data_IF_630790406630
#
_entry.id   IF_630790406630
#
_cell.length_a   1.000
_cell.length_b   1.000
_cell.length_c   1.000
_cell.angle_alpha   90.00
_cell.angle_beta   90.00
_cell.angle_gamma   90.00
#
_symmetry.space_group_name_H-M   'P 1'
#
loop_
_entity.id
_entity.type
_entity.pdbx_description
1 polymer ?
#
# COMPACT_ATOMS: atom_id res chain seq x y z
N UNK A 1 -17.20 31.32 -0.70
CA UNK A 1 -18.75 30.83 -1.44
C UNK A 1 -17.78 29.98 -2.68
N UNK A 2 -17.58 28.96 -2.57
CA UNK A 2 -17.11 28.17 -3.60
C UNK A 2 -18.30 27.19 -4.43
N UNK A 3 -18.49 27.67 -5.49
CA UNK A 3 -19.45 27.39 -6.27
C UNK A 3 -19.17 25.67 -6.60
N UNK A 4 -19.92 24.97 -6.38
CA UNK A 4 -19.84 23.59 -5.85
C UNK A 4 -19.92 23.43 -7.47
N UNK A 5 -18.45 23.29 -8.48
CA UNK A 5 -17.85 22.76 -9.65
C UNK A 5 -18.48 20.88 -10.02
N UNK A 6 -19.72 20.67 -10.03
CA UNK A 6 -20.14 19.23 -10.22
C UNK A 6 -19.16 19.00 -11.86
N UNK A 7 -18.08 17.91 -11.38
CA UNK A 7 -17.28 17.83 -12.60
C UNK A 7 -18.39 16.60 -13.43
N UNK A 8 -17.84 16.11 -14.35
CA UNK A 8 -18.62 14.83 -15.15
C UNK A 8 -17.65 13.96 -14.48
N UNK A 9 -17.89 13.12 -14.07
CA UNK A 9 -17.27 12.00 -14.15
C UNK A 9 -17.56 10.74 -15.08
N UNK A 10 -16.51 10.84 -16.36
CA UNK A 10 -16.58 10.20 -16.97
C UNK A 10 -15.38 9.17 -16.47
N UNK A 11 -16.15 7.83 -16.02
CA UNK A 11 -15.73 6.72 -16.22
C UNK A 11 -14.14 6.11 -17.21
N UNK A 12 -13.47 6.47 -17.50
CA UNK A 12 -12.24 6.14 -18.44
C UNK A 12 -11.89 4.60 -18.43
N UNK A 13 -12.53 4.13 -17.16
CA UNK A 13 -12.03 2.14 -17.32
C UNK A 13 -13.05 2.03 -18.25
N UNK A 14 -14.29 2.40 -18.01
CA UNK A 14 -15.27 1.62 -18.85
C UNK A 14 -15.21 1.91 -20.36
N UNK A 15 -14.46 3.13 -21.40
CA UNK A 15 -13.90 3.23 -21.95
C UNK A 15 -13.21 2.48 -22.70
N UNK A 16 -11.93 2.24 -21.71
CA UNK A 16 -10.48 1.79 -21.54
C UNK A 16 -10.80 -0.33 -21.55
N UNK A 17 -12.27 -0.66 -21.32
CA UNK A 17 -12.33 -1.69 -21.44
C UNK A 17 -12.72 -2.87 -22.74
N UNK A 18 -12.99 -1.81 -23.44
CA UNK A 18 -12.95 -1.72 -24.96
C UNK A 18 -11.53 -1.98 -25.57
N UNK A 19 -10.80 -1.83 -25.41
CA UNK A 19 -9.36 -1.17 -26.16
C UNK A 19 -8.33 -1.97 -25.33
N UNK A 20 -8.10 -2.90 -25.73
CA UNK A 20 -6.78 -3.65 -25.15
C UNK A 20 -5.54 -2.95 -25.08
N UNK A 21 -5.33 -2.16 -24.29
CA UNK A 21 -4.26 -0.83 -24.18
C UNK A 21 -3.32 -1.23 -22.43
N UNK A 22 -2.00 -0.82 -22.27
CA UNK A 22 -1.34 -1.23 -21.29
C UNK A 22 -1.62 0.42 -20.68
N UNK A 23 -1.53 0.07 -19.42
CA UNK A 23 -1.83 1.79 -18.29
C UNK A 23 -0.74 2.36 -19.00
N UNK A 24 0.41 2.01 -19.31
CA UNK A 24 1.62 3.08 -19.81
C UNK A 24 1.01 3.82 -21.27
N UNK A 25 0.46 2.62 -22.03
CA UNK A 25 -0.08 3.00 -23.62
C UNK A 25 -1.68 4.75 -23.17
N UNK A 26 -2.56 3.88 -22.29
CA UNK A 26 -3.84 4.83 -21.59
C UNK A 26 -3.12 6.22 -21.35
N UNK A 27 -2.04 5.90 -20.16
CA UNK A 27 -1.84 7.41 -19.95
C UNK A 27 -1.00 8.52 -20.98
N UNK A 28 -0.34 7.62 -21.82
CA UNK A 28 0.10 8.22 -22.80
C UNK A 28 -0.96 9.20 -23.80
N UNK A 29 -2.05 8.53 -24.23
CA UNK A 29 -2.72 9.09 -24.80
C UNK A 29 -3.73 9.96 -23.96
N UNK A 30 -4.12 9.57 -23.14
CA UNK A 30 -4.64 10.24 -21.95
C UNK A 30 -3.92 11.77 -22.18
N UNK A 31 -2.31 11.56 -22.21
CA UNK A 31 -1.76 12.77 -21.79
C UNK A 31 -1.68 13.90 -23.24
N UNK A 32 -1.60 13.29 -24.43
CA UNK A 32 -1.45 13.80 -25.62
C UNK A 32 -3.24 14.34 -25.36
N UNK A 33 -4.10 13.92 -25.21
CA UNK A 33 -5.24 14.69 -25.78
C UNK A 33 -5.78 15.77 -24.62
N UNK A 34 -5.44 15.77 -23.61
CA UNK A 34 -5.35 16.37 -22.50
C UNK A 34 -4.51 17.72 -22.67
N UNK A 35 -3.43 17.82 -23.51
CA UNK A 35 -2.38 18.98 -23.82
C UNK A 35 -2.85 19.22 -25.06
N UNK A 36 -3.32 18.66 -25.90
CA UNK A 36 -3.69 18.92 -27.14
C UNK A 36 -5.56 19.63 -27.61
N UNK A 37 -5.92 19.81 -26.31
CA UNK A 37 -7.49 19.59 -26.64
C UNK A 37 -7.98 20.43 -25.02
N UNK A 38 -7.39 21.12 -24.07
CA UNK A 38 -7.54 20.66 -22.52
C UNK A 38 -9.29 21.28 -22.29
N UNK A 39 -9.41 22.23 -23.50
CA UNK A 39 -10.73 22.86 -23.12
C UNK A 39 -11.93 21.98 -23.26
N UNK A 40 -11.63 20.38 -23.89
CA UNK A 40 -12.93 19.83 -24.12
C UNK A 40 -13.22 18.93 -22.55
N UNK A 41 -12.02 18.82 -22.14
CA UNK A 41 -11.93 18.30 -20.90
C UNK A 41 -12.62 18.92 -19.83
N UNK A 42 -11.81 20.20 -19.29
CA UNK A 42 -12.03 20.85 -18.33
C UNK A 42 -13.37 20.35 -17.30
N UNK A 43 -14.50 20.09 -18.08
CA UNK A 43 -15.29 19.48 -17.08
C UNK A 43 -15.48 18.26 -16.47
N UNK A 44 -14.19 17.56 -16.89
CA UNK A 44 -14.33 15.87 -16.69
C UNK A 44 -13.79 15.86 -15.18
N UNK A 45 -13.66 14.75 -13.99
CA UNK A 45 -13.14 14.52 -12.64
C UNK A 45 -11.21 14.34 -13.18
N UNK A 46 -11.13 13.22 -14.45
CA UNK A 46 -10.09 12.55 -14.32
C UNK A 46 -9.58 13.80 -15.52
N UNK A 47 -9.57 14.95 -16.08
CA UNK A 47 -8.70 15.96 -16.48
C UNK A 47 -7.82 16.62 -14.99
N UNK A 48 -9.28 17.04 -14.27
CA UNK A 48 -8.45 17.94 -13.05
C UNK A 48 -7.62 16.88 -12.30
N UNK A 49 -8.01 15.46 -11.97
CA UNK A 49 -6.78 14.73 -11.10
C UNK A 49 -5.39 14.22 -12.02
N UNK A 50 -5.94 14.66 -13.63
CA UNK A 50 -4.65 14.74 -13.84
C UNK A 50 -3.55 15.84 -13.98
N UNK A 51 -4.47 17.01 -13.95
CA UNK A 51 -4.07 18.34 -14.00
C UNK A 51 -3.54 18.33 -12.18
N UNK A 52 -3.70 17.46 -11.29
CA UNK A 52 -3.02 17.78 -9.96
C UNK A 52 -1.95 17.01 -9.93
N UNK A 53 -1.94 15.60 -9.95
CA UNK A 53 -0.73 15.12 -11.02
C UNK A 53 0.73 15.92 -11.68
N UNK A 54 0.36 16.65 -12.66
CA UNK A 54 0.95 17.53 -12.98
C UNK A 54 2.40 18.55 -12.34
N UNK A 55 1.68 18.39 -11.03
CA UNK A 55 2.91 18.91 -9.76
C UNK A 55 4.15 18.37 -9.65
N UNK A 56 3.92 17.13 -9.74
CA UNK A 56 5.56 15.92 -9.86
C UNK A 56 6.19 15.84 -11.39
N UNK A 57 5.53 16.98 -12.26
CA UNK A 57 6.05 17.25 -13.20
C UNK A 57 6.64 18.67 -13.72
N UNK A 58 8.12 18.63 -14.16
CA UNK A 58 8.81 19.87 -14.21
C UNK A 58 8.98 20.37 -15.63
N UNK A 59 8.36 20.24 -16.70
CA UNK A 59 8.59 20.45 -17.55
C UNK A 59 7.40 20.95 -18.54
N UNK A 60 6.07 21.16 -17.55
CA UNK A 60 4.61 21.31 -18.16
C UNK A 60 4.37 20.29 -19.18
N UNK A 61 5.33 19.18 -20.12
CA UNK A 61 4.58 18.03 -20.64
C UNK A 61 5.46 16.81 -20.03
N UNK A 62 4.24 15.98 -19.99
CA UNK A 62 4.23 14.96 -19.09
C UNK A 62 4.26 13.94 -19.80
N UNK A 63 5.92 13.87 -19.97
CA UNK A 63 6.79 12.54 -20.55
C UNK A 63 6.57 11.56 -20.16
N UNK A 64 5.55 10.64 -20.64
CA UNK A 64 5.67 9.21 -19.41
C UNK A 64 7.03 8.79 -19.39
N UNK A 65 7.17 8.73 -18.29
CA UNK A 65 8.84 8.33 -17.91
C UNK A 65 9.10 6.95 -18.45
N UNK A 66 10.43 6.77 -19.26
CA UNK A 66 10.86 5.22 -19.73
C UNK A 66 10.93 4.42 -18.15
N UNK A 67 9.48 3.77 -18.02
CA UNK A 67 9.38 3.16 -16.42
C UNK A 67 9.64 1.76 -17.32
N UNK A 68 10.90 1.54 -16.87
CA UNK A 68 11.69 0.11 -17.21
C UNK A 68 11.38 -0.57 -15.74
N UNK A 69 11.04 -1.59 -15.75
CA UNK A 69 11.09 -2.69 -14.64
C UNK A 69 12.83 -2.99 -14.71
N UNK A 70 12.94 -2.26 -13.20
CA UNK A 70 14.21 -2.64 -12.64
C UNK A 70 13.94 -4.22 -12.07
N UNK A 71 14.69 -5.48 -12.75
CA UNK A 71 14.37 -6.72 -11.84
C UNK A 71 15.47 -6.33 -11.01
N UNK A 72 16.21 -5.68 -10.50
CA UNK A 72 17.30 -6.06 -9.92
C UNK A 72 17.94 -4.15 -8.85
N UNK A 73 17.64 -4.48 -7.40
CA UNK A 73 18.08 -3.23 -6.93
C UNK A 73 19.20 -3.30 -6.30
N UNK A 74 20.73 -2.70 -7.28
CA UNK A 74 21.89 -2.76 -6.08
C UNK A 74 21.41 -1.79 -4.88
N UNK A 75 21.57 -2.66 -3.82
CA UNK A 75 21.44 -1.93 -2.56
C UNK A 75 23.15 -1.74 -2.08
N UNK A 76 23.12 -0.49 -1.40
CA UNK A 76 24.55 0.01 -1.16
C UNK A 76 25.14 -1.05 0.12
N UNK A 77 26.19 -1.62 -0.07
CA UNK A 77 26.81 -2.52 0.54
C UNK A 77 27.27 -2.04 1.70
N UNK A 78 26.72 -2.20 3.03
CA UNK A 78 27.01 -1.85 4.42
C UNK A 78 28.10 -2.96 4.83
N UNK A 79 29.93 -2.79 4.12
CA UNK A 79 30.84 -4.16 4.72
C UNK A 79 30.71 -4.39 6.20
N UNK A 80 30.19 -3.40 6.86
CA UNK A 80 30.20 -3.52 8.39
C UNK A 80 28.75 -4.13 9.29
N UNK A 81 28.07 -4.72 8.61
CA UNK A 81 26.52 -4.33 9.22
C UNK A 81 26.16 -6.39 9.55
N UNK A 82 26.38 -6.17 10.15
CA UNK A 82 26.47 -7.73 10.95
C UNK A 82 24.72 -8.17 10.73
N UNK A 83 24.18 -9.13 10.48
CA UNK A 83 23.21 -9.53 9.93
C UNK A 83 22.09 -9.56 11.52
N UNK A 84 20.84 -9.32 11.74
CA UNK A 84 20.58 -9.14 13.10
C UNK A 84 19.09 -10.21 12.63
N UNK A 85 19.26 -11.33 13.64
CA UNK A 85 18.28 -11.99 13.77
C UNK A 85 17.14 -11.42 13.44
N UNK A 86 15.71 -11.71 13.08
CA UNK A 86 14.28 -11.39 12.91
C UNK A 86 13.21 -12.28 14.20
N UNK A 87 13.38 -12.07 15.59
CA UNK A 87 12.67 -13.45 15.88
C UNK A 87 11.18 -12.89 16.84
N UNK A 88 10.77 -11.70 16.30
CA UNK A 88 9.73 -11.19 17.04
C UNK A 88 8.78 -10.44 15.47
N UNK A 89 7.21 -10.76 15.42
CA UNK A 89 6.76 -10.54 13.98
C UNK A 89 4.88 -10.38 14.75
N UNK A 90 4.75 -8.32 14.84
CA UNK A 90 3.49 -8.46 14.74
C UNK A 90 2.82 -8.72 13.75
N UNK A 91 1.82 -8.93 13.50
CA UNK A 91 0.76 -9.07 12.57
C UNK A 91 -0.51 -8.38 12.59
N UNK A 92 -0.53 -7.33 12.11
CA UNK A 92 -1.71 -6.31 12.23
C UNK A 92 -2.24 -6.20 11.30
N UNK A 93 -3.91 -6.85 11.70
CA UNK A 93 -4.99 -7.36 10.62
C UNK A 93 -6.10 -6.23 10.85
N UNK A 94 -6.59 -5.59 9.63
CA UNK A 94 -7.94 -5.30 9.60
C UNK A 94 -9.02 -6.08 9.10
N UNK A 95 -9.96 -6.94 9.71
CA UNK A 95 -11.14 -7.32 9.83
C UNK A 95 -12.63 -7.01 9.62
N UNK A 96 -12.51 -7.04 8.04
CA UNK A 96 -13.86 -7.06 7.78
C UNK A 96 -14.91 -8.15 7.15
N UNK A 97 -14.39 -9.31 6.55
CA UNK A 97 -14.59 -10.69 6.34
C UNK A 97 -14.33 -11.46 7.02
N UNK A 98 -15.06 -12.65 7.83
CA UNK A 98 -14.65 -13.35 8.92
C UNK A 98 -14.01 -15.14 8.69
N UNK A 99 -14.97 -14.97 6.80
CA UNK A 99 -14.67 -16.13 6.29
C UNK A 99 -12.86 -15.72 5.48
N UNK A 100 -13.08 -14.92 5.31
CA UNK A 100 -11.33 -14.60 4.74
C UNK A 100 -10.36 -14.74 6.00
N UNK A 101 -10.56 -14.08 7.03
CA UNK A 101 -9.83 -14.07 8.67
C UNK A 101 -9.81 -15.42 8.72
N UNK A 102 -10.34 -16.49 8.97
CA UNK A 102 -10.56 -18.01 9.33
C UNK A 102 -9.37 -18.30 8.39
N UNK A 103 -9.26 -17.90 7.15
CA UNK A 103 -8.17 -18.60 6.14
C UNK A 103 -6.92 -18.14 6.89
N UNK A 104 -6.42 -17.02 6.73
CA UNK A 104 -5.13 -16.17 7.04
C UNK A 104 -4.60 -16.65 8.39
N UNK A 105 -5.78 -16.92 9.52
CA UNK A 105 -5.36 -17.49 10.39
C UNK A 105 -4.54 -19.26 9.97
N UNK A 106 -5.56 -19.79 9.40
CA UNK A 106 -4.76 -21.18 9.40
C UNK A 106 -3.48 -21.26 8.72
N UNK A 107 -3.00 -19.88 7.69
CA UNK A 107 -1.73 -20.18 7.26
C UNK A 107 -0.93 -19.58 8.00
N UNK A 108 -1.15 -18.77 8.91
CA UNK A 108 -0.60 -17.85 10.10
C UNK A 108 -0.13 -19.38 10.83
N UNK A 109 -0.73 -20.03 11.11
CA UNK A 109 -0.27 -21.29 12.07
C UNK A 109 0.63 -22.11 11.52
N UNK A 110 1.14 -21.84 10.34
CA UNK A 110 2.30 -22.48 9.63
C UNK A 110 3.32 -21.88 9.43
N UNK A 111 3.54 -20.67 9.73
CA UNK A 111 4.54 -19.82 9.83
C UNK A 111 5.61 -20.62 10.95
N UNK A 112 7.36 -20.70 10.73
CA UNK A 112 7.61 -21.43 11.64
C UNK A 112 8.03 -20.88 13.21
N UNK A 113 9.45 -20.88 13.74
CA UNK A 113 9.64 -20.90 14.81
C UNK A 113 10.02 -18.87 14.64
N UNK A 114 8.62 -18.35 15.31
CA UNK A 114 8.86 -17.04 15.14
C UNK A 114 8.02 -16.27 16.19
N UNK A 115 8.26 -15.57 17.35
CA UNK A 115 7.29 -14.97 17.99
C UNK A 115 6.42 -13.98 17.60
N UNK A 116 5.29 -14.50 17.35
CA UNK A 116 3.66 -13.91 16.82
C UNK A 116 3.52 -12.98 17.80
N UNK A 117 2.81 -12.01 17.57
CA UNK A 117 1.54 -11.17 18.44
C UNK A 117 0.65 -10.53 17.13
N UNK A 118 -0.83 -10.78 17.41
CA UNK A 118 -1.63 -10.58 16.22
C UNK A 118 -2.16 -9.14 17.31
N UNK A 119 -2.56 -8.19 16.02
CA UNK A 119 -2.89 -6.91 16.48
C UNK A 119 -3.99 -6.68 15.54
N UNK A 120 -5.74 -6.64 15.85
CA UNK A 120 -6.63 -7.11 15.25
C UNK A 120 -7.35 -5.39 15.35
N UNK A 121 -7.95 -4.98 13.87
CA UNK A 121 -9.05 -4.28 14.03
C UNK A 121 -10.23 -4.83 13.10
N UNK A 122 -11.09 -4.20 13.59
CA UNK A 122 -12.76 -4.68 13.02
C UNK A 122 -13.30 -3.41 13.52
N UNK A 123 -14.83 -3.73 12.67
CA UNK A 123 -16.07 -2.97 13.33
C UNK A 123 -16.48 -3.52 14.70
N UNK A 124 -17.14 -2.57 15.33
CA UNK A 124 -17.77 -3.03 16.48
C UNK A 124 -18.54 -4.31 16.57
N UNK A 125 -19.35 -4.34 15.04
CA UNK A 125 -20.44 -5.12 15.17
C UNK A 125 -19.89 -7.29 15.00
N UNK A 126 -17.83 -6.89 14.55
CA UNK A 126 -18.31 -7.87 14.63
C UNK A 126 -16.96 -8.75 15.61
N UNK A 127 -16.92 -7.82 16.40
CA UNK A 127 -15.28 -7.74 17.80
C UNK A 127 -15.85 -9.46 18.77
N UNK A 128 -16.94 -9.20 19.16
CA UNK A 128 -17.79 -10.79 19.43
C UNK A 128 -17.25 -12.31 18.76
N UNK A 129 -17.40 -11.99 17.18
CA UNK A 129 -16.94 -13.32 16.24
C UNK A 129 -15.44 -12.98 16.60
N UNK A 130 -15.11 -11.77 16.51
CA UNK A 130 -13.20 -11.84 15.96
C UNK A 130 -12.86 -12.55 17.08
N UNK A 131 -13.80 -12.24 18.42
CA UNK A 131 -12.27 -12.67 19.44
C UNK A 131 -12.99 -13.80 19.60
N UNK A 132 -13.83 -14.56 19.66
CA UNK A 132 -14.14 -16.10 19.55
C UNK A 132 -13.45 -16.66 18.90
N UNK A 133 -13.01 -16.50 17.36
CA UNK A 133 -12.20 -16.92 16.67
C UNK A 133 -11.03 -17.03 17.20
N UNK A 134 -10.00 -16.06 17.81
CA UNK A 134 -9.04 -15.78 17.88
C UNK A 134 -8.71 -16.69 19.63
N UNK A 135 -9.98 -17.06 20.24
CA UNK A 135 -9.50 -17.69 21.22
C UNK A 135 -9.54 -19.25 21.35
N UNK A 136 -9.86 -19.85 19.93
CA UNK A 136 -9.36 -21.17 19.15
C UNK A 136 -7.98 -21.19 18.89
N UNK A 137 -7.14 -20.17 19.09
CA UNK A 137 -5.48 -19.82 18.33
C UNK A 137 -4.40 -19.39 19.45
N UNK A 138 -3.70 -20.12 19.56
CA UNK A 138 -2.66 -20.25 20.52
C UNK A 138 -1.50 -18.38 20.76
N UNK A 139 -2.16 -17.55 19.48
CA UNK A 139 -1.34 -16.38 19.59
C UNK A 139 -2.05 -15.61 20.38
N UNK A 140 -1.16 -14.58 21.17
CA UNK A 140 -1.15 -13.48 22.04
C UNK A 140 -1.99 -12.59 21.08
N UNK A 141 -3.35 -11.79 21.41
CA UNK A 141 -3.83 -10.79 20.59
C UNK A 141 -4.13 -9.59 21.47
N UNK A 142 -4.25 -8.82 20.57
CA UNK A 142 -4.80 -6.81 20.86
C UNK A 142 -6.30 -6.64 20.12
N UNK A 143 -7.31 -6.66 20.71
CA UNK A 143 -8.24 -6.15 19.69
C UNK A 143 -8.64 -4.88 19.66
N UNK A 144 -9.03 -4.27 18.65
CA UNK A 144 -9.35 -2.76 18.90
C UNK A 144 -10.42 -2.38 17.59
N UNK A 145 -12.08 -2.44 18.23
CA UNK A 145 -13.06 -2.16 17.43
C UNK A 145 -13.22 -0.69 17.29
N UNK A 146 -13.69 -0.60 16.43
CA UNK A 146 -14.32 0.76 15.74
C UNK A 146 -14.96 1.07 14.41
N UNK A 147 -15.33 2.53 14.23
CA UNK A 147 -16.29 2.49 12.72
C UNK A 147 -15.04 1.95 11.78
N UNK A 148 -16.17 1.48 10.56
CA UNK A 148 -15.49 1.22 9.48
C UNK A 148 -15.20 2.50 8.52
N UNK A 149 -14.27 3.36 8.66
CA UNK A 149 -13.95 4.45 8.42
C UNK A 149 -12.65 4.52 7.89
N UNK A 150 -12.52 5.17 6.91
CA UNK A 150 -10.87 5.07 5.97
C UNK A 150 -10.54 3.18 6.11
N UNK A 151 -11.33 2.55 5.55
CA UNK A 151 -11.09 1.23 5.14
C UNK A 151 -9.88 0.58 6.03
N UNK A 152 -8.63 -0.17 5.23
CA UNK A 152 -7.82 -1.13 6.20
C UNK A 152 -6.71 0.63 7.19
N UNK A 153 -7.23 1.18 6.39
CA UNK A 153 -5.76 2.47 6.84
C UNK A 153 -5.72 3.25 7.82
N UNK A 154 -7.13 3.76 8.44
CA UNK A 154 -7.23 4.43 9.50
C UNK A 154 -7.31 3.78 10.91
N UNK A 155 -7.82 2.41 10.87
CA UNK A 155 -7.68 1.58 12.04
C UNK A 155 -6.20 1.27 11.95
N UNK A 156 -5.80 0.63 10.85
CA UNK A 156 -3.81 0.66 11.10
C UNK A 156 -3.37 1.93 11.65
N UNK A 157 -3.45 3.38 10.97
CA UNK A 157 -2.88 4.26 12.37
C UNK A 157 -3.06 4.56 13.34
N UNK A 158 -4.41 3.98 13.61
CA UNK A 158 -4.80 4.20 15.37
C UNK A 158 -4.05 2.96 16.26
N UNK A 159 -3.88 1.58 15.29
CA UNK A 159 -3.94 0.68 16.28
C UNK A 159 -1.72 0.40 16.57
N UNK A 160 -1.20 1.03 15.96
CA UNK A 160 -0.21 1.41 14.77
C UNK A 160 1.00 1.69 16.45
N UNK A 161 0.20 2.88 17.14
CA UNK A 161 0.75 3.06 18.71
C UNK A 161 1.46 1.83 19.90
N UNK A 162 0.23 0.97 19.79
CA UNK A 162 0.46 -0.27 20.55
C UNK A 162 1.17 -1.20 20.07
N UNK A 163 0.85 -1.11 18.62
CA UNK A 163 1.65 -2.11 17.74
C UNK A 163 3.48 -2.30 18.09
N UNK A 164 3.66 -0.79 17.96
CA UNK A 164 5.26 -0.63 18.17
C UNK A 164 5.93 -0.32 19.77
N UNK A 165 4.99 -0.33 21.05
CA UNK A 165 4.82 -0.70 22.44
C UNK A 165 5.24 -1.76 22.40
N UNK A 166 5.09 -3.10 21.43
CA UNK A 166 5.52 -4.13 21.68
C UNK A 166 6.81 -4.41 21.15
N UNK A 167 7.53 -3.53 20.37
CA UNK A 167 9.03 -3.39 20.16
C UNK A 167 9.17 -4.53 19.31
N UNK A 168 8.16 -5.31 18.33
CA UNK A 168 8.93 -6.37 17.47
C UNK A 168 9.20 -5.83 16.14
N UNK A 169 10.40 -6.86 16.14
CA UNK A 169 11.26 -6.24 14.86
C UNK A 169 10.67 -5.95 13.37
N UNK A 170 9.60 -6.88 13.13
CA UNK A 170 8.87 -6.68 11.83
C UNK A 170 7.41 -6.39 12.07
N UNK A 171 6.72 -5.64 11.14
CA UNK A 171 5.56 -5.98 11.23
C UNK A 171 4.47 -5.96 10.08
N UNK A 172 3.66 -7.18 10.36
CA UNK A 172 3.09 -7.39 8.94
C UNK A 172 1.82 -6.73 8.55
N UNK A 173 1.46 -6.04 7.76
CA UNK A 173 -0.04 -5.19 7.75
C UNK A 173 -0.78 -6.15 6.73
N UNK A 174 -1.95 -6.52 6.80
CA UNK A 174 -2.79 -7.54 5.91
C UNK A 174 -4.27 -6.34 6.81
N UNK A 175 -4.98 -6.95 5.56
CA UNK A 175 -6.52 -7.26 5.77
C UNK A 175 -7.32 -7.79 4.80
N UNK A 176 -8.61 -7.94 5.48
CA UNK A 176 -9.54 -9.20 4.90
C UNK A 176 -10.18 -8.08 3.88
N UNK A 177 -9.91 -8.79 2.59
CA UNK A 177 -9.91 -8.07 1.11
C UNK A 177 -11.35 -8.88 0.08
N UNK A 178 -12.31 -9.26 -0.02
CA UNK A 178 -13.35 -9.87 -1.18
C UNK A 178 -12.83 -9.21 -2.76
N UNK A 179 -12.17 -10.04 -3.47
CA UNK A 179 -12.13 -9.86 -4.30
C UNK A 179 -13.98 -8.97 -5.54
N UNK A 180 -13.80 -8.43 -5.92
CA UNK A 180 -15.33 -8.08 -6.40
C UNK A 180 -15.70 -8.56 -7.82
N UNK A 181 -14.90 -9.86 -8.31
CA UNK A 181 -15.37 -10.49 -9.70
C UNK A 181 -15.87 -11.68 -8.61
N UNK A 182 -17.02 -12.27 -8.37
CA UNK A 182 -17.52 -13.32 -7.97
C UNK A 182 -17.77 -14.42 -9.38
N UNK A 183 -17.08 -14.06 -10.60
CA UNK A 183 -16.84 -14.81 -11.93
C UNK A 183 -15.65 -15.42 -11.96
N UNK A 184 -14.78 -15.21 -10.63
CA UNK A 184 -13.29 -16.36 -10.99
C UNK A 184 -13.13 -15.92 -9.57
N UNK A 185 -13.51 -17.53 -9.11
CA UNK A 185 -13.59 -18.24 -7.39
C UNK A 185 -11.80 -18.07 -6.87
N UNK A 186 -11.69 -17.12 -6.39
CA UNK A 186 -10.21 -17.38 -5.50
C UNK A 186 -8.64 -16.93 -5.97
N UNK A 187 -8.43 -16.05 -6.58
CA UNK A 187 -7.48 -15.59 -7.06
C UNK A 187 -6.82 -15.03 -6.35
N UNK A 188 -7.50 -13.32 -6.46
CA UNK A 188 -6.22 -12.53 -5.80
C UNK A 188 -6.18 -12.24 -4.49
N UNK A 189 -7.06 -12.52 -3.66
CA UNK A 189 -6.90 -12.09 -1.82
C UNK A 189 -6.09 -13.89 -1.58
N UNK A 190 -5.99 -14.97 -2.45
CA UNK A 190 -5.12 -16.17 -2.06
C UNK A 190 -3.47 -15.97 -2.59
N UNK A 191 -3.82 -15.27 -3.70
CA UNK A 191 -2.40 -14.97 -4.41
C UNK A 191 -1.38 -13.57 -3.44
N UNK A 192 -2.26 -12.81 -3.17
CA UNK A 192 -1.69 -12.21 -1.92
C UNK A 192 -1.38 -12.57 -0.78
N UNK A 193 -1.91 -13.40 0.05
CA UNK A 193 -1.61 -14.26 1.09
C UNK A 193 -0.73 -15.14 0.88
N UNK A 194 -1.02 -15.93 -0.34
CA UNK A 194 0.50 -16.78 -0.70
C UNK A 194 1.66 -16.30 -0.86
N UNK A 195 1.80 -14.80 -1.30
CA UNK A 195 3.02 -14.36 -1.33
C UNK A 195 3.04 -13.64 -0.17
N UNK A 196 3.08 -13.54 0.97
CA UNK A 196 3.61 -13.06 2.05
C UNK A 196 3.28 -13.61 3.39
N UNK A 197 2.36 -14.83 3.26
CA UNK A 197 1.79 -15.96 4.49
C UNK A 197 2.48 -17.57 4.67
N UNK A 198 2.11 -18.22 3.35
CA UNK A 198 3.24 -19.25 3.21
C UNK A 198 4.40 -19.41 3.89
N UNK A 199 4.36 -20.57 4.64
CA UNK A 199 6.03 -21.03 5.49
C UNK A 199 6.87 -20.66 4.37
N UNK A 200 7.57 -20.88 3.03
CA UNK A 200 8.65 -20.75 2.62
C UNK A 200 8.40 -19.13 2.42
N UNK A 201 7.83 -18.23 2.13
CA UNK A 201 7.69 -17.02 1.17
C UNK A 201 8.09 -16.08 2.74
N UNK A 202 7.43 -16.51 3.81
CA UNK A 202 7.73 -16.19 4.95
C UNK A 202 8.98 -16.26 5.78
N UNK A 203 10.08 -17.54 5.48
CA UNK A 203 11.34 -17.73 5.63
C UNK A 203 12.15 -16.99 4.56
N UNK A 204 11.43 -17.08 3.50
CA UNK A 204 12.38 -16.07 2.18
C UNK A 204 12.88 -14.39 2.88
N UNK A 205 11.49 -14.15 3.15
CA UNK A 205 11.03 -12.53 4.00
C UNK A 205 11.97 -11.99 4.82
N UNK A 206 12.06 -13.05 6.08
CA UNK A 206 12.65 -13.44 7.03
C UNK A 206 14.31 -13.18 6.89
N UNK A 207 14.56 -13.94 6.07
CA UNK A 207 16.24 -14.29 6.10
C UNK A 207 16.69 -12.69 4.70
N UNK A 208 15.52 -12.29 4.29
CA UNK A 208 16.18 -10.99 3.27
C UNK A 208 16.29 -9.71 4.35
N UNK A 209 14.94 -9.65 5.61
CA UNK A 209 15.12 -8.86 6.33
C UNK A 209 16.25 -8.90 7.38
N UNK A 210 17.01 -10.01 7.73
CA UNK A 210 17.93 -10.62 8.68
C UNK A 210 19.49 -10.16 7.77
N UNK A 211 20.08 -9.97 6.19
CA UNK A 211 20.24 -9.71 5.67
C UNK A 211 20.70 -8.74 5.00
N UNK A 212 19.79 -7.42 5.19
CA UNK A 212 19.54 -6.47 4.48
C UNK A 212 18.97 -5.00 5.59
N UNK A 213 19.99 -4.59 6.49
CA UNK A 213 19.08 -3.51 7.48
C UNK A 213 18.50 -2.39 6.29
N UNK A 214 19.25 -2.35 5.38
CA UNK A 214 18.73 -1.17 5.00
C UNK A 214 17.11 -1.10 3.93
N UNK A 215 16.49 -2.41 3.71
CA UNK A 215 15.17 -2.78 3.82
C UNK A 215 14.26 -2.37 4.40
N UNK A 216 13.53 -1.50 4.69
CA UNK A 216 12.09 -0.88 5.44
C UNK A 216 10.69 -1.37 5.20
N UNK A 217 10.34 -1.69 3.78
CA UNK A 217 9.41 -2.77 3.75
C UNK A 217 9.57 -3.40 2.45
N UNK A 218 8.89 -4.39 2.27
CA UNK A 218 8.24 -5.77 1.35
C UNK A 218 7.51 -6.13 0.92
N UNK A 219 6.85 -5.51 -0.66
CA UNK A 219 5.47 -5.34 -0.38
C UNK A 219 5.54 -6.89 -1.74
N UNK A 220 3.80 -7.58 -1.63
CA UNK A 220 4.19 -8.65 -2.47
C UNK A 220 4.36 -7.92 -4.02
N UNK A 221 4.79 -9.20 -4.64
CA UNK A 221 5.34 -8.72 -6.07
C UNK A 221 3.81 -8.80 -6.55
N UNK A 222 3.99 -8.52 -8.08
CA UNK A 222 2.96 -7.31 -8.95
C UNK A 222 2.42 -6.61 -8.33
N UNK A 223 2.69 -6.05 -7.05
CA UNK A 223 2.00 -4.71 -6.25
C UNK A 223 2.90 -3.41 -6.02
N UNK A 224 3.77 -4.00 -6.69
CA UNK A 224 4.85 -2.22 -6.23
C UNK A 224 4.48 -1.54 -7.87
N UNK A 225 3.93 -0.40 -7.39
CA UNK A 225 3.49 0.19 -8.62
C UNK A 225 4.33 1.70 -8.44
N UNK A 226 4.30 2.36 -9.43
CA UNK A 226 5.54 3.64 -9.65
C UNK A 226 4.35 4.85 -9.47
N UNK A 227 4.74 5.80 -8.44
CA UNK A 227 3.60 6.39 -8.01
C UNK A 227 3.36 7.38 -9.46
N UNK A 228 4.17 7.72 -10.02
CA UNK A 228 3.94 8.92 -11.40
C UNK A 228 3.01 8.39 -12.26
N UNK A 229 2.70 6.71 -12.19
CA UNK A 229 1.02 6.40 -13.36
C UNK A 229 0.19 6.40 -12.08
N UNK A 230 0.48 6.73 -10.45
CA UNK A 230 -1.16 6.48 -9.31
C UNK A 230 -1.04 7.63 -8.82
N UNK A 231 -0.46 9.12 -8.92
CA UNK A 231 -0.48 9.38 -8.39
C UNK A 231 -2.40 10.77 -8.48
N UNK A 232 -2.61 10.49 -9.68
CA UNK A 232 -4.13 11.18 -9.27
C UNK A 232 -5.51 11.98 -8.96
N UNK A 233 -5.68 11.74 -8.44
CA UNK A 233 -6.67 12.71 -7.20
C UNK A 233 -5.64 13.05 -6.36
N UNK A 234 -5.36 12.21 -5.75
CA UNK A 234 -4.37 12.27 -4.56
C UNK A 234 -2.85 12.89 -4.34
N UNK A 235 -2.42 13.35 -5.54
CA UNK A 235 -1.41 13.77 -5.71
C UNK A 235 -0.85 15.37 -4.75
N UNK A 236 -2.08 16.55 -4.58
CA UNK A 236 -1.28 17.39 -3.68
C UNK A 236 -1.71 16.70 -2.09
N UNK A 237 -2.80 16.07 -1.79
CA UNK A 237 -2.59 14.98 -0.67
C UNK A 237 -1.61 14.54 -0.40
N UNK A 238 -0.96 13.64 -1.04
CA UNK A 238 0.71 12.88 -0.82
C UNK A 238 1.46 13.81 -0.74
N UNK A 239 1.55 15.23 -1.67
CA UNK A 239 2.36 16.24 -1.21
C UNK A 239 2.49 16.31 -0.07
N UNK A 240 1.27 17.15 0.66
CA UNK A 240 0.79 18.07 1.36
C UNK A 240 1.49 17.01 3.11
N UNK A 241 1.26 16.08 2.59
CA UNK A 241 1.33 14.82 3.74
C UNK A 241 3.03 14.41 4.09
N UNK A 242 3.67 14.59 2.99
CA UNK A 242 5.00 14.21 2.68
C UNK A 242 6.49 15.34 2.77
N UNK A 243 5.58 16.79 3.09
CA UNK A 243 5.63 17.96 2.91
C UNK A 243 5.75 17.57 5.18
N UNK A 244 4.75 17.61 5.40
CA UNK A 244 4.85 17.21 7.16
C UNK A 244 5.86 16.01 7.55
N UNK A 245 6.08 15.91 6.57
CA UNK A 245 7.00 14.47 7.09
C UNK A 245 9.19 15.23 6.90
N UNK A 246 9.02 16.56 6.12
CA UNK A 246 10.07 16.80 5.56
C UNK A 246 10.64 16.94 4.47
N UNK A 247 10.04 16.05 3.52
CA UNK A 247 10.40 15.75 2.15
C UNK A 247 9.80 16.83 1.05
N UNK A 248 10.83 17.32 0.04
CA UNK A 248 10.68 17.47 -0.80
C UNK A 248 9.76 17.00 -2.09
N UNK A 249 8.83 17.85 -2.60
CA UNK A 249 8.31 17.08 -4.16
C UNK A 249 9.25 16.65 -5.22
N UNK A 250 10.24 17.16 -4.99
CA UNK A 250 11.54 16.03 -6.14
C UNK A 250 11.78 15.21 -5.34
N UNK A 251 11.59 14.38 -4.35
CA UNK A 251 12.22 13.19 -3.36
C UNK A 251 10.92 11.97 -4.18
N UNK A 252 9.48 12.67 -4.17
CA UNK A 252 8.13 12.43 -4.29
C UNK A 252 8.13 11.82 -6.11
N UNK A 253 8.68 12.25 -6.88
CA UNK A 253 8.46 12.26 -8.27
C UNK A 253 8.26 10.90 -9.20
N UNK A 254 9.37 9.87 -8.25
CA UNK A 254 9.60 8.66 -9.12
C UNK A 254 10.04 7.67 -7.78
N UNK A 255 8.72 7.84 -6.93
CA UNK A 255 8.62 6.79 -5.74
C UNK A 255 7.47 5.73 -6.05
N UNK A 256 7.93 4.18 -5.84
CA UNK A 256 7.08 3.42 -6.35
C UNK A 256 6.15 2.76 -4.58
N UNK A 257 5.07 2.53 -4.75
CA UNK A 257 4.25 2.27 -3.55
C UNK A 257 4.15 0.67 -3.64
N UNK A 258 3.42 0.46 -2.47
CA UNK A 258 2.62 -0.78 -2.60
C UNK A 258 1.21 -0.86 -2.51
N UNK A 259 0.96 -1.14 -4.05
CA UNK A 259 -0.87 -1.02 -3.78
C UNK A 259 -1.78 -2.25 -3.39
N UNK A 260 -3.10 -1.83 -2.37
CA UNK A 260 -3.11 -2.92 -1.96
C UNK A 260 -3.04 -2.59 -0.20
N UNK A 261 -2.03 -1.83 0.21
CA UNK A 261 -1.59 -1.76 1.50
C UNK A 261 -1.63 -2.97 2.28
N UNK A 262 -0.88 -4.32 1.88
CA UNK A 262 -0.43 -5.26 2.49
C UNK A 262 1.08 -5.65 2.26
N UNK A 263 1.61 -5.12 3.52
CA UNK A 263 3.24 -5.47 3.41
C UNK A 263 3.69 -6.34 4.55
N UNK A 264 5.14 -6.15 4.60
CA UNK A 264 6.39 -6.27 5.58
C UNK A 264 6.71 -4.99 5.81
N UNK A 265 7.13 -4.72 6.91
CA UNK A 265 7.96 -2.98 7.39
C UNK A 265 8.57 -3.81 8.74
N UNK A 266 9.70 -3.42 8.60
CA UNK A 266 10.42 -2.90 10.31
C UNK A 266 9.75 -1.98 10.70
N UNK A 267 9.57 -2.20 12.56
CA UNK A 267 8.56 -1.51 12.85
C UNK A 267 8.62 -0.01 12.63
N UNK A 268 10.51 0.24 13.01
CA UNK A 268 10.93 1.70 12.95
C UNK A 268 10.60 2.42 11.61
N UNK A 269 10.43 1.48 10.55
CA UNK A 269 9.84 2.46 9.09
C UNK A 269 8.77 2.91 9.67
N UNK A 270 7.97 2.40 10.12
CA UNK A 270 6.17 3.10 10.44
C UNK A 270 6.24 4.18 11.11
N UNK A 271 7.27 4.74 11.80
CA UNK A 271 7.29 5.63 12.56
C UNK A 271 6.92 7.20 12.34
N UNK A 272 7.53 7.54 10.84
CA UNK A 272 7.16 8.66 10.24
C UNK A 272 5.74 9.06 10.03
N UNK A 273 5.15 8.16 9.80
CA UNK A 273 3.51 8.16 9.73
C UNK A 273 2.81 8.03 10.62
N UNK A 274 3.38 8.06 12.08
CA UNK A 274 2.66 8.39 13.55
C UNK A 274 3.18 10.34 13.55
N UNK A 275 3.92 10.44 12.91
CA UNK A 275 4.14 12.11 12.77
C UNK A 275 3.36 13.02 12.50
N UNK A 276 2.53 12.36 11.89
CA UNK A 276 1.40 13.38 10.58
C UNK A 276 0.59 13.25 11.69
N UNK A 277 0.15 12.91 12.74
CA UNK A 277 -0.68 12.76 14.04
C UNK A 277 -2.00 13.56 12.86
N UNK A 278 -2.53 12.39 12.55
CA UNK A 278 -3.63 12.07 11.47
C UNK A 278 -4.74 11.86 12.76
N UNK A 279 -5.99 12.62 12.34
CA UNK A 279 -7.08 12.54 12.93
C UNK A 279 -8.46 11.84 12.05
N UNK A 280 -9.09 11.44 13.03
CA UNK A 280 -10.34 10.30 12.23
C UNK A 280 -11.48 11.56 10.84
N UNK A 281 -11.04 12.72 11.91
CA UNK A 281 -12.01 13.37 11.01
C UNK A 281 -11.46 14.14 9.63
N UNK A 282 -10.60 13.44 9.46
CA UNK A 282 -9.72 14.05 7.82
C UNK A 282 -9.98 12.66 7.24
N UNK A 283 -10.39 11.73 7.15
CA UNK A 283 -10.70 10.56 6.14
C UNK A 283 -12.59 11.02 6.09
N UNK A 284 -12.41 10.40 4.79
CA UNK A 284 -14.48 10.45 4.50
C UNK A 284 -14.27 8.98 4.81
N UNK A 285 -16.09 9.31 4.98
CA UNK A 285 -17.08 8.23 5.15
C UNK A 285 -16.82 7.56 4.08
N UNK A 286 -17.28 6.31 4.57
CA UNK A 286 -16.73 4.93 3.92
C UNK A 286 -18.25 4.63 2.37
N UNK A 287 -17.95 5.35 1.30
CA UNK A 287 -19.25 4.94 0.46
C UNK A 287 -18.50 4.29 -0.98
N UNK A 288 -17.47 3.63 -0.97
CA UNK A 288 -17.15 2.63 -2.08
C UNK A 288 -16.24 3.77 -3.19
N UNK A 289 -15.39 4.36 -2.41
CA UNK A 289 -14.46 5.28 -3.36
C UNK A 289 -13.78 5.03 -3.86
N UNK A 290 -13.41 4.88 -5.30
CA UNK A 290 -12.22 3.87 -5.95
C UNK A 290 -10.86 4.99 -5.40
N UNK A 291 -10.74 6.00 -5.87
CA UNK A 291 -9.65 6.94 -5.06
C UNK A 291 -10.24 8.20 -4.52
N UNK A 292 -8.62 9.02 -4.47
CA UNK A 292 -8.76 10.50 -4.18
C UNK A 292 -9.70 11.04 -2.66
N UNK A 293 -8.97 10.03 -2.14
CA UNK A 293 -9.42 9.83 -0.32
C UNK A 293 -7.95 9.77 0.37
N UNK A 294 -7.76 9.58 1.60
CA UNK A 294 -7.34 9.99 3.10
C UNK A 294 -6.72 8.73 2.92
N UNK A 295 -7.25 7.46 2.48
CA UNK A 295 -7.23 6.59 2.73
C UNK A 295 -5.88 6.07 1.89
N UNK A 296 -6.17 6.47 0.65
CA UNK A 296 -5.44 6.01 -0.98
C UNK A 296 -4.04 6.99 -0.34
N UNK A 297 -4.37 8.53 -0.17
CA UNK A 297 -3.02 8.85 -0.08
C UNK A 297 -2.14 8.58 1.05
N UNK A 298 -2.69 8.15 2.12
CA UNK A 298 -1.58 7.36 3.11
C UNK A 298 -1.04 6.15 2.66
N UNK A 299 -1.66 5.12 1.80
CA UNK A 299 -1.19 3.87 1.60
C UNK A 299 -0.04 4.46 0.43
N UNK A 300 0.14 5.50 -0.29
CA UNK A 300 1.35 5.88 -1.28
C UNK A 300 2.33 6.59 -0.18
N UNK A 301 2.01 7.29 1.03
CA UNK A 301 2.91 7.77 2.13
C UNK A 301 3.18 6.80 2.69
N UNK A 302 3.24 5.50 3.09
CA UNK A 302 3.83 4.50 3.82
C UNK A 302 5.41 4.58 2.73
N UNK A 303 5.42 4.67 1.37
CA UNK A 303 6.61 4.52 0.95
C UNK A 303 7.31 6.12 1.08
N UNK A 304 6.93 6.89 0.58
CA UNK A 304 7.38 8.09 1.51
C UNK A 304 7.81 8.49 2.78
N UNK A 305 7.40 7.42 3.83
CA UNK A 305 8.16 7.62 4.90
C UNK A 305 9.69 6.74 4.84
N UNK A 306 9.63 5.87 3.85
CA UNK A 306 10.84 5.10 3.54
C UNK A 306 12.03 6.16 3.28
N UNK A 307 11.16 6.89 2.56
CA UNK A 307 12.79 8.41 2.09
C UNK A 307 13.24 9.17 3.40
N UNK A 308 12.10 9.26 4.56
CA UNK A 308 12.64 10.23 5.48
C UNK A 308 13.20 9.08 6.54
N UNK A 309 13.41 7.63 6.66
CA UNK A 309 13.94 6.69 7.44
C UNK A 309 15.57 6.45 6.85
N UNK A 310 15.82 6.83 5.33
CA UNK A 310 17.10 6.49 4.68
C UNK A 310 16.96 4.95 4.15
N UNK A 311 15.54 4.57 4.08
CA UNK A 311 15.26 2.97 4.08
C UNK A 311 14.39 2.50 2.30
N UNK A 312 14.58 0.87 2.08
CA UNK A 312 14.67 0.54 0.93
C UNK A 312 13.07 -0.17 0.60
N UNK A 313 12.19 0.10 -0.43
CA UNK A 313 11.02 -0.56 -0.64
C UNK A 313 11.81 -1.47 -1.19
N UNK A 314 11.11 -3.28 -1.25
CA UNK A 314 11.65 -4.12 -1.87
C UNK A 314 9.96 -5.04 -2.74
N UNK A 315 10.16 -6.27 -3.08
CA UNK A 315 8.96 -7.17 -3.40
C UNK A 315 9.23 -8.13 -2.63
N UNK A 316 8.67 -9.51 -2.69
CA UNK A 316 8.53 -10.84 -2.26
C UNK A 316 9.41 -11.92 -3.38
N UNK A 317 9.87 -11.47 -4.18
CA UNK A 317 10.81 -12.27 -5.18
C UNK A 317 12.33 -12.07 -5.25
N UNK A 318 12.39 -10.69 -3.95
CA UNK A 318 13.48 -10.46 -3.25
C UNK A 318 14.01 -11.46 -2.38
N UNK A 319 15.47 -12.37 -2.76
CA UNK A 319 16.14 -13.07 -1.92
C UNK A 319 17.40 -12.65 -1.35
N UNK A 320 17.91 -13.43 -0.19
CA UNK A 320 19.12 -13.01 0.09
C UNK A 320 20.13 -12.90 -1.13
N UNK A 321 20.26 -13.70 -2.19
CA UNK A 321 21.26 -13.22 -2.84
C UNK A 321 21.20 -12.14 -4.26
N UNK A 322 19.66 -12.02 -4.32
CA UNK A 322 19.06 -10.93 -5.47
C UNK A 322 17.96 -10.17 -4.60
N UNK A 323 18.38 -8.43 -4.47
CA UNK A 323 17.23 -7.72 -4.08
C UNK A 323 16.38 -7.25 -5.54
N UNK A 324 14.74 -7.39 -5.36
CA UNK A 324 14.32 -7.30 -6.69
C UNK A 324 12.98 -5.93 -6.03
N UNK A 325 12.66 -5.31 -7.06
CA UNK A 325 11.40 -4.33 -6.81
C UNK A 325 11.13 -4.09 -8.16
N UNK A 326 10.41 -4.98 -8.61
CA UNK A 326 9.72 -5.28 -10.16
C UNK A 326 8.79 -4.66 -9.95
N UNK A 327 8.14 -3.32 -10.84
CA UNK A 327 7.55 -2.14 -10.93
C UNK A 327 6.01 -3.13 -11.92
N UNK A 328 5.08 -3.34 -11.53
CA UNK A 328 3.88 -3.44 -12.26
C UNK A 328 3.07 -2.33 -13.17
N UNK A 329 3.12 -2.58 -13.95
CA UNK A 329 3.21 -1.40 -14.98
C UNK A 329 1.71 -1.58 -15.49
N UNK A 330 1.15 -2.98 -15.41
CA UNK A 330 -0.36 -3.41 -16.04
C UNK A 330 -1.25 -3.83 -15.02
N UNK A 331 -1.37 -3.36 -13.62
CA UNK A 331 -1.70 -3.28 -12.49
C UNK A 331 -3.25 -3.42 -13.06
N UNK A 332 -4.08 -5.31 -13.08
CA UNK A 332 -4.99 -4.72 -13.20
C UNK A 332 -6.39 -4.37 -12.75
N UNK A 333 -6.12 -3.89 -11.43
CA UNK A 333 -6.96 -3.39 -10.58
C UNK A 333 -6.63 -1.64 -10.09
N UNK A 334 -6.02 -1.18 -10.85
CA UNK A 334 -5.72 0.05 -10.66
C UNK A 334 -7.23 1.18 -10.38
N UNK A 335 -7.36 1.16 -9.30
CA UNK A 335 -8.59 2.08 -9.10
C UNK A 335 -8.59 3.06 -10.02
#
# INVERSE_FOLDING_TARGET
>A
MHQDKSYIEIDFYKLWRYIRLTRVQKETIKNILFYSMPFLFNRFASFQYWKNALIFSENKKFIVPNLRSVDEIKLPVTRNEIPKPIDSLAIVMHVFYLDVFNDILSMILHMGEIKIKLFITCPEYLSKDVQHTLLNFSFPFYIMSGDNRGRDILPFVKILPKVLEENCDLVLKIHTKRSNHLNKKNLWGTDLFEKLLTKSNFDNIRSVFEKYPQIGMLGPAGNILPMSLYYGGNAKLVESLSLKMGLSRKQLKNLNFVAGSMFYARSVSLLPLLNLCLNDNEFELENKQLDNTMAHAIERVFAAGLIVSGQYLVDSLSTVDKVSCKLTLNHPWSI
#
